data_IF_674175001284
#
_entry.id   IF_674175001284
#
_cell.length_a   1.000
_cell.length_b   1.000
_cell.length_c   1.000
_cell.angle_alpha   90.00
_cell.angle_beta   90.00
_cell.angle_gamma   90.00
#
_symmetry.space_group_name_H-M   'P 1'
#
loop_
_entity.id
_entity.type
_entity.pdbx_description
1 polymer ?
#
# COMPACT_ATOMS: atom_id res chain seq x y z
N UNK A 1 9.15 -62.21 -18.51
CA UNK A 1 9.22 -61.69 -17.47
C UNK A 1 8.20 -60.70 -17.29
N UNK A 2 7.66 -59.39 -18.35
CA UNK A 2 6.72 -58.91 -18.21
C UNK A 2 5.55 -58.66 -18.89
N UNK A 3 4.99 -60.05 -18.88
CA UNK A 3 3.33 -60.32 -18.76
C UNK A 3 2.86 -60.74 -17.89
N UNK A 4 3.69 -61.14 -16.69
CA UNK A 4 3.40 -61.79 -15.61
C UNK A 4 3.16 -60.80 -14.74
N UNK A 5 3.48 -59.42 -14.99
CA UNK A 5 3.44 -58.53 -13.92
C UNK A 5 2.54 -57.49 -14.30
N UNK A 6 2.09 -57.61 -15.17
CA UNK A 6 1.03 -57.01 -16.13
C UNK A 6 -0.38 -57.66 -15.58
N UNK A 7 -0.80 -58.75 -15.15
CA UNK A 7 -2.37 -59.51 -14.93
C UNK A 7 -1.77 -59.73 -13.55
N UNK A 8 -1.11 -59.44 -12.92
CA UNK A 8 -1.42 -58.88 -11.58
C UNK A 8 -1.58 -57.65 -10.77
N UNK A 9 -1.44 -56.90 -11.55
CA UNK A 9 -2.16 -55.35 -11.95
C UNK A 9 -3.41 -55.06 -12.13
N UNK A 10 -4.24 -55.95 -13.00
CA UNK A 10 -5.40 -56.10 -13.77
C UNK A 10 -6.32 -56.74 -13.03
N UNK A 11 -6.02 -57.60 -12.15
CA UNK A 11 -6.74 -58.73 -10.83
C UNK A 11 -7.20 -57.44 -9.32
N UNK A 12 -6.20 -56.82 -9.41
CA UNK A 12 -5.86 -55.88 -8.23
C UNK A 12 -7.50 -54.92 -8.27
N UNK A 13 -7.55 -54.84 -9.49
CA UNK A 13 -8.51 -53.34 -10.26
C UNK A 13 -9.88 -53.65 -9.84
N UNK A 14 -10.27 -54.72 -10.17
CA UNK A 14 -11.66 -55.65 -10.20
C UNK A 14 -12.35 -55.58 -9.13
N UNK A 15 -11.20 -55.98 -7.97
CA UNK A 15 -12.03 -56.73 -6.76
C UNK A 15 -11.82 -55.68 -5.89
N UNK A 16 -11.70 -54.05 -6.20
CA UNK A 16 -12.14 -53.04 -5.25
C UNK A 16 -13.41 -52.30 -5.96
N UNK A 17 -13.80 -52.06 -7.44
CA UNK A 17 -14.91 -51.92 -7.51
C UNK A 17 -16.08 -52.24 -6.88
N UNK A 18 -15.61 -53.59 -6.49
CA UNK A 18 -17.00 -54.47 -6.97
C UNK A 18 -17.95 -54.19 -4.94
N UNK A 19 -16.62 -53.59 -4.26
CA UNK A 19 -17.08 -53.61 -2.54
C UNK A 19 -18.03 -51.95 -2.46
N UNK A 20 -17.91 -51.14 -3.45
CA UNK A 20 -18.63 -49.61 -3.24
C UNK A 20 -19.79 -50.31 -3.67
N UNK A 21 -20.48 -50.77 -3.88
CA UNK A 21 -21.46 -50.59 -4.94
C UNK A 21 -22.50 -51.86 -4.44
N UNK A 22 -22.87 -51.90 -3.34
CA UNK A 22 -23.25 -52.99 -2.16
C UNK A 22 -23.22 -52.88 -0.63
N UNK A 23 -23.86 -51.17 -0.44
CA UNK A 23 -24.32 -50.51 0.41
C UNK A 23 -25.59 -49.49 0.27
N UNK A 24 -26.31 -50.15 -0.41
CA UNK A 24 -27.80 -49.54 -1.13
C UNK A 24 -29.07 -50.57 -1.41
N UNK A 25 -29.36 -51.08 -0.52
CA UNK A 25 -30.56 -52.01 -0.49
C UNK A 25 -30.79 -52.96 0.61
N UNK A 26 -32.08 -52.38 1.30
CA UNK A 26 -32.77 -53.04 2.61
C UNK A 26 -33.13 -52.44 3.62
N UNK A 27 -34.50 -51.27 3.73
CA UNK A 27 -34.92 -51.61 4.62
C UNK A 27 -35.95 -50.12 4.27
N UNK A 28 -37.38 -51.21 3.02
CA UNK A 28 -38.58 -50.64 3.39
C UNK A 28 -39.38 -51.26 4.43
N UNK A 29 -39.75 -50.84 5.42
CA UNK A 29 -41.12 -51.45 5.94
C UNK A 29 -42.22 -50.46 6.28
N UNK A 30 -43.26 -50.28 5.67
CA UNK A 30 -44.60 -48.71 5.31
C UNK A 30 -44.84 -49.22 7.41
N UNK A 31 -45.44 -47.91 7.36
CA UNK A 31 -46.31 -47.33 8.09
C UNK A 31 -46.91 -45.73 7.20
N UNK A 32 -48.55 -45.95 7.83
CA UNK A 32 -49.58 -45.73 6.69
C UNK A 32 -49.40 -43.90 6.64
N UNK A 33 -49.63 -43.11 6.43
CA UNK A 33 -50.66 -42.05 5.18
C UNK A 33 -51.41 -41.31 6.27
N UNK A 34 -50.81 -39.90 6.44
CA UNK A 34 -52.04 -38.54 6.79
C UNK A 34 -51.50 -37.70 5.30
N UNK A 35 -52.99 -37.50 4.74
CA UNK A 35 -52.95 -36.46 3.68
C UNK A 35 -52.44 -35.11 4.07
N UNK A 36 -52.47 -34.09 2.31
CA UNK A 36 -51.67 -33.26 1.52
C UNK A 36 -51.65 -32.48 2.24
N UNK A 37 -50.75 -30.66 2.58
CA UNK A 37 -51.03 -29.76 2.72
C UNK A 37 -49.48 -28.94 2.41
N UNK A 38 -49.62 -28.11 1.04
CA UNK A 38 -48.41 -26.98 0.60
C UNK A 38 -47.14 -27.11 0.77
N UNK A 39 -46.46 -27.54 -0.04
CA UNK A 39 -45.74 -26.88 -1.12
C UNK A 39 -45.87 -25.24 -1.68
N UNK A 40 -45.20 -24.68 -0.79
CA UNK A 40 -45.47 -23.08 -0.45
C UNK A 40 -43.59 -23.27 -0.67
N UNK A 41 -43.10 -22.90 -1.48
CA UNK A 41 -42.33 -21.19 -2.16
C UNK A 41 -40.85 -21.57 -1.08
N UNK A 42 -39.96 -22.20 -1.48
CA UNK A 42 -38.63 -21.31 -0.84
C UNK A 42 -38.24 -20.60 -1.82
N UNK A 43 -38.61 -19.10 -1.75
CA UNK A 43 -38.48 -18.13 -2.45
C UNK A 43 -37.12 -17.93 -1.93
N UNK A 44 -35.92 -17.83 -2.51
CA UNK A 44 -34.52 -17.50 -2.33
C UNK A 44 -34.33 -15.73 -1.39
N UNK A 45 -34.70 -16.45 0.10
CA UNK A 45 -33.63 -15.55 1.08
C UNK A 45 -32.25 -15.31 0.32
N UNK A 46 -32.68 -14.44 -0.78
CA UNK A 46 -31.21 -13.31 -0.54
C UNK A 46 -31.28 -12.42 0.10
N UNK A 47 -30.13 -12.83 1.31
CA UNK A 47 -29.70 -11.77 1.98
C UNK A 47 -29.73 -10.15 1.41
N UNK A 48 -29.93 -9.73 1.22
CA UNK A 48 -29.87 -8.14 0.21
C UNK A 48 -28.85 -7.62 1.36
N UNK A 49 -27.36 -7.63 0.58
CA UNK A 49 -26.52 -7.20 0.99
C UNK A 49 -26.97 -5.38 1.18
N UNK A 50 -27.44 -4.87 2.04
CA UNK A 50 -27.59 -3.69 1.74
C UNK A 50 -25.96 -2.65 1.44
N UNK A 51 -25.93 -2.51 0.44
CA UNK A 51 -24.73 -1.34 0.21
C UNK A 51 -24.70 -0.61 1.04
N UNK A 52 -23.15 -0.73 1.69
CA UNK A 52 -22.89 0.22 2.18
C UNK A 52 -23.00 1.14 1.98
N UNK A 53 -24.08 2.30 1.49
CA UNK A 53 -23.30 3.74 1.39
C UNK A 53 -23.00 4.29 2.59
N UNK A 54 -21.23 4.22 1.71
CA UNK A 54 -20.28 4.58 2.94
C UNK A 54 -20.69 6.29 3.46
N UNK A 55 -20.88 5.78 4.86
CA UNK A 55 -20.67 6.85 5.50
C UNK A 55 -19.90 7.82 5.32
N UNK A 56 -19.55 9.00 4.63
CA UNK A 56 -18.20 9.80 4.07
C UNK A 56 -17.46 10.00 5.29
N UNK A 57 -16.77 9.01 5.07
CA UNK A 57 -15.78 9.28 6.71
C UNK A 57 -15.46 10.86 6.97
N UNK A 58 -13.96 11.05 8.03
CA UNK A 58 -13.42 12.52 8.13
C UNK A 58 -13.21 13.46 7.08
N UNK A 59 -13.58 14.39 7.18
CA UNK A 59 -13.07 15.48 6.07
C UNK A 59 -11.49 15.36 6.44
N UNK A 60 -10.68 15.20 5.60
CA UNK A 60 -9.26 15.21 5.86
C UNK A 60 -8.48 16.40 4.99
N UNK A 61 -8.13 17.19 6.23
CA UNK A 61 -7.31 18.27 5.71
C UNK A 61 -6.01 18.39 5.81
N UNK A 62 -5.34 19.33 5.13
CA UNK A 62 -3.42 19.44 5.57
C UNK A 62 -3.62 19.72 6.86
N UNK A 63 -2.56 18.97 7.75
CA UNK A 63 -2.58 19.44 8.76
C UNK A 63 -1.16 20.26 8.91
N UNK A 64 -0.98 21.03 10.20
CA UNK A 64 0.45 22.17 9.86
C UNK A 64 1.79 20.71 9.59
N UNK A 65 2.53 21.46 8.62
CA UNK A 65 3.59 20.83 8.44
C UNK A 65 4.64 20.29 9.45
N UNK A 66 5.17 19.14 9.63
CA UNK A 66 5.78 18.06 10.39
C UNK A 66 6.87 19.18 10.78
N UNK A 67 7.04 19.21 12.49
CA UNK A 67 7.94 19.99 12.97
C UNK A 67 9.24 19.56 12.76
N UNK A 68 9.68 18.38 11.84
CA UNK A 68 10.88 18.20 10.90
C UNK A 68 10.71 16.56 10.22
N UNK A 69 11.29 17.22 8.81
CA UNK A 69 10.94 16.16 7.81
C UNK A 69 12.29 15.87 7.15
N UNK A 70 12.29 14.91 6.11
CA UNK A 70 13.98 14.61 5.11
C UNK A 70 13.08 14.23 3.76
N UNK A 71 13.76 15.41 2.84
CA UNK A 71 13.33 15.65 1.39
C UNK A 71 14.88 15.99 0.37
N UNK A 72 14.33 15.02 -0.77
CA UNK A 72 15.60 15.31 -1.48
C UNK A 72 15.39 16.01 -2.55
N UNK A 73 16.00 17.21 -2.84
CA UNK A 73 15.52 18.51 -3.53
C UNK A 73 16.78 18.61 -4.89
N UNK A 74 16.37 19.68 -5.84
CA UNK A 74 17.13 20.41 -6.73
C UNK A 74 17.03 21.74 -6.29
N UNK A 75 17.86 22.29 -6.76
CA UNK A 75 17.88 24.10 -6.33
C UNK A 75 17.29 24.39 -7.58
N UNK A 76 16.21 25.48 -7.47
CA UNK A 76 15.50 25.71 -8.93
C UNK A 76 16.77 26.45 -9.68
N UNK A 77 16.56 26.53 -11.03
CA UNK A 77 17.55 27.02 -12.06
C UNK A 77 18.57 26.40 -12.16
N UNK A 78 18.86 25.17 -11.39
CA UNK A 78 19.64 24.12 -11.90
C UNK A 78 19.43 23.21 -12.85
N UNK A 79 20.19 22.89 -13.45
CA UNK A 79 19.86 21.83 -14.79
C UNK A 79 19.09 20.26 -14.35
N UNK A 80 17.92 20.37 -14.61
CA UNK A 80 17.25 18.89 -14.25
C UNK A 80 18.12 17.79 -14.53
N UNK A 81 18.42 16.73 -13.58
CA UNK A 81 19.26 15.61 -13.33
C UNK A 81 18.72 14.71 -14.54
N UNK A 82 19.67 14.15 -15.33
CA UNK A 82 19.31 13.52 -16.53
C UNK A 82 18.39 11.99 -15.79
N UNK A 83 18.94 11.52 -14.81
CA UNK A 83 18.79 10.86 -13.98
C UNK A 83 18.28 11.09 -12.60
N UNK A 84 17.04 11.08 -11.78
CA UNK A 84 16.98 11.51 -11.04
C UNK A 84 17.27 10.24 -9.86
N UNK A 85 17.22 9.52 -10.27
CA UNK A 85 18.02 7.79 -9.14
C UNK A 85 19.39 7.84 -8.92
N UNK A 86 20.04 8.96 -9.83
CA UNK A 86 21.35 9.20 -9.42
C UNK A 86 21.70 10.07 -7.58
N UNK A 87 22.25 9.26 -6.80
CA UNK A 87 22.34 10.19 -5.53
C UNK A 87 23.56 11.47 -5.91
N UNK A 88 24.41 11.50 -6.99
CA UNK A 88 25.08 12.63 -7.26
C UNK A 88 24.41 14.05 -7.55
N UNK A 89 22.83 13.39 -8.15
CA UNK A 89 21.95 14.18 -8.89
C UNK A 89 21.36 15.17 -8.45
N UNK A 90 21.00 14.99 -6.85
CA UNK A 90 20.16 15.74 -6.72
C UNK A 90 20.98 15.97 -4.71
N UNK A 91 20.31 16.75 -4.25
CA UNK A 91 20.57 16.99 -2.30
C UNK A 91 19.88 16.41 -1.84
N UNK A 92 20.05 15.77 -0.13
CA UNK A 92 19.40 16.06 0.57
C UNK A 92 18.47 16.83 1.62
N UNK A 93 17.87 17.57 2.16
CA UNK A 93 18.00 18.51 2.96
C UNK A 93 16.42 18.50 4.49
N UNK A 94 16.96 18.89 5.60
CA UNK A 94 15.94 18.84 6.57
C UNK A 94 14.88 19.99 6.59
N UNK A 95 13.78 19.56 6.33
CA UNK A 95 12.68 20.63 5.94
C UNK A 95 12.02 20.93 7.52
N UNK A 96 11.76 22.29 7.88
CA UNK A 96 10.77 22.87 9.38
C UNK A 96 10.03 23.26 9.00
N UNK A 97 8.92 23.34 9.22
CA UNK A 97 7.64 24.06 9.38
C UNK A 97 7.32 24.02 7.80
N UNK A 98 7.45 22.88 6.86
CA UNK A 98 7.01 23.29 5.68
C UNK A 98 7.65 24.67 4.86
N UNK A 99 8.52 25.40 5.38
CA UNK A 99 9.01 26.89 4.46
C UNK A 99 10.44 26.96 4.32
N UNK A 100 11.24 25.77 5.00
CA UNK A 100 12.88 26.15 5.42
C UNK A 100 13.09 25.10 5.07
N UNK A 101 14.45 24.74 4.59
CA UNK A 101 14.83 23.79 4.05
C UNK A 101 16.85 24.08 4.15
N UNK A 102 17.25 22.95 5.52
CA UNK A 102 18.76 22.95 5.19
C UNK A 102 19.55 21.74 4.72
N UNK A 103 20.55 21.80 3.64
CA UNK A 103 20.69 21.01 3.25
C UNK A 103 21.98 19.90 3.86
N UNK A 104 22.11 18.71 4.00
CA UNK A 104 22.45 17.66 4.87
C UNK A 104 23.75 18.30 4.76
N UNK A 105 24.83 17.98 5.06
CA UNK A 105 26.54 18.71 4.56
C UNK A 105 27.25 17.03 3.77
N UNK A 106 27.42 17.29 2.90
CA UNK A 106 28.13 16.01 2.02
C UNK A 106 29.07 15.69 2.61
N UNK A 107 30.16 16.40 3.54
CA UNK A 107 30.90 16.23 4.12
C UNK A 107 31.10 15.55 5.36
N UNK A 108 30.38 15.37 5.67
CA UNK A 108 29.55 14.10 6.76
C UNK A 108 29.02 13.17 6.81
N UNK A 109 27.76 12.88 5.63
CA UNK A 109 26.86 12.14 5.50
C UNK A 109 27.05 11.23 4.56
N UNK A 110 26.36 10.61 3.87
CA UNK A 110 26.13 9.92 2.58
C UNK A 110 25.20 10.50 1.78
N UNK A 111 26.05 10.48 0.27
CA UNK A 111 24.59 11.13 -0.81
C UNK A 111 23.35 10.15 -1.08
N UNK A 112 22.58 10.52 -0.79
CA UNK A 112 21.03 10.05 -1.29
C UNK A 112 20.00 9.40 -0.36
N UNK A 113 18.99 9.65 -0.10
CA UNK A 113 18.21 9.47 0.88
C UNK A 113 18.67 8.18 0.94
N UNK A 114 18.45 7.19 0.45
CA UNK A 114 18.74 5.24 1.22
C UNK A 114 20.01 5.61 1.71
N UNK A 115 21.01 5.76 1.62
CA UNK A 115 21.98 5.88 2.56
C UNK A 115 22.44 6.62 3.49
N UNK A 116 21.65 7.91 3.62
CA UNK A 116 21.64 8.58 4.68
C UNK A 116 20.16 7.50 5.60
N UNK A 117 19.24 7.43 5.19
CA UNK A 117 18.97 6.49 5.95
C UNK A 117 19.54 5.14 6.63
N UNK A 118 20.08 4.19 5.47
CA UNK A 118 20.99 3.30 6.37
C UNK A 118 22.52 3.62 7.20
N UNK A 119 22.81 5.08 7.08
CA UNK A 119 24.28 5.60 7.94
C UNK A 119 23.44 6.46 9.35
N UNK A 120 22.35 6.67 9.37
CA UNK A 120 21.51 7.38 10.18
C UNK A 120 21.04 6.16 11.60
N UNK A 121 20.35 5.06 10.73
CA UNK A 121 20.10 3.50 11.25
C UNK A 121 20.95 3.54 12.19
N UNK A 122 22.80 2.83 11.47
CA UNK A 122 23.69 2.37 12.01
C UNK A 122 24.63 2.60 12.52
N UNK A 123 24.49 4.53 12.86
CA UNK A 123 25.09 5.30 13.50
C UNK A 123 24.29 5.40 14.70
N UNK A 124 22.96 4.57 15.11
CA UNK A 124 22.60 3.92 16.32
C UNK A 124 22.89 4.82 17.72
N UNK A 125 22.23 6.16 17.62
CA UNK A 125 22.73 7.47 18.86
C UNK A 125 24.14 6.98 19.40
N UNK A 126 25.25 6.94 19.13
CA UNK A 126 26.23 6.72 19.82
C UNK A 126 26.22 7.53 20.45
N UNK A 127 25.13 8.40 21.43
CA UNK A 127 24.86 9.20 22.33
C UNK A 127 23.43 8.99 23.10
N UNK A 128 22.97 7.96 22.38
CA UNK A 128 21.02 7.96 22.98
C UNK A 128 20.31 8.35 21.93
N UNK A 129 20.57 9.11 21.11
CA UNK A 129 19.63 10.04 20.01
C UNK A 129 19.48 9.65 19.29
N UNK A 130 17.78 9.59 18.84
CA UNK A 130 17.21 9.53 17.47
C UNK A 130 18.04 9.66 16.21
N UNK A 131 18.01 9.16 15.18
CA UNK A 131 18.73 9.89 13.70
C UNK A 131 18.29 10.80 13.53
N UNK A 132 17.11 11.88 14.23
CA UNK A 132 16.80 12.99 13.29
C UNK A 132 17.48 13.93 14.44
N UNK A 133 17.72 13.81 15.47
CA UNK A 133 18.42 14.43 16.70
C UNK A 133 19.84 15.20 16.47
N UNK A 134 20.49 14.13 15.73
CA UNK A 134 21.73 13.99 14.74
C UNK A 134 21.70 14.84 13.90
N UNK A 135 20.43 14.38 13.35
CA UNK A 135 20.76 15.78 11.45
C UNK A 135 19.87 17.17 12.22
N UNK A 136 19.45 17.10 13.07
CA UNK A 136 18.92 18.66 13.50
C UNK A 136 20.11 19.80 14.51
N UNK A 137 20.94 18.90 14.85
CA UNK A 137 22.37 19.51 14.90
C UNK A 137 23.24 19.78 13.57
N UNK A 138 23.04 19.95 12.33
CA UNK A 138 23.25 19.80 11.21
C UNK A 138 22.25 20.97 10.52
N UNK A 139 21.54 21.80 11.06
CA UNK A 139 20.78 22.87 10.63
C UNK A 139 21.71 23.90 10.97
N UNK A 140 22.77 24.40 10.40
CA UNK A 140 24.08 25.25 10.19
C UNK A 140 24.12 25.93 8.80
N UNK A 141 24.13 27.57 9.39
CA UNK A 141 23.66 28.46 7.94
C UNK A 141 22.35 28.63 7.92
N UNK A 142 22.28 29.81 6.91
CA UNK A 142 21.05 30.40 6.54
C UNK A 142 19.99 29.26 5.88
N UNK A 143 18.74 29.47 6.09
CA UNK A 143 17.89 27.90 5.36
C UNK A 143 17.57 28.56 3.88
N UNK A 144 17.26 27.31 3.26
CA UNK A 144 16.90 27.59 1.70
C UNK A 144 14.95 27.93 1.91
N UNK A 145 14.64 29.00 1.53
CA UNK A 145 13.26 28.55 1.27
C UNK A 145 12.88 27.38 0.64
N UNK A 146 11.92 26.99 1.01
CA UNK A 146 11.17 25.65 -0.08
C UNK A 146 10.98 25.99 -1.27
N UNK A 147 10.35 27.17 -1.32
CA UNK A 147 9.54 27.95 -3.03
C UNK A 147 10.82 28.27 -3.69
N UNK A 148 12.45 27.89 -3.03
CA UNK A 148 13.56 28.30 -3.76
C UNK A 148 13.93 26.26 -4.66
N UNK A 149 13.43 25.47 -4.15
CA UNK A 149 14.06 24.45 -4.69
C UNK A 149 13.12 23.66 -5.81
N UNK A 150 12.89 22.19 -6.16
CA UNK A 150 12.23 21.65 -6.67
C UNK A 150 12.68 20.32 -5.64
N UNK A 151 11.19 19.94 -5.24
CA UNK A 151 11.44 18.94 -4.52
C UNK A 151 11.31 17.51 -5.57
N UNK A 152 12.07 16.87 -5.23
CA UNK A 152 11.54 15.35 -5.65
C UNK A 152 10.75 14.22 -4.72
N UNK A 153 10.69 12.83 -4.81
CA UNK A 153 10.58 11.52 -4.44
C UNK A 153 11.45 11.54 -2.66
N UNK A 154 10.80 11.69 -1.51
CA UNK A 154 11.53 11.33 -0.57
C UNK A 154 12.95 10.61 -0.66
N UNK A 155 12.75 9.41 -1.75
CA UNK A 155 13.32 8.54 -1.96
C UNK A 155 12.92 7.69 -3.61
N UNK A 156 13.83 8.80 -4.72
CA UNK A 156 13.67 8.73 -6.27
C UNK A 156 13.62 7.62 -6.95
N UNK A 157 14.56 6.69 -5.87
CA UNK A 157 14.99 5.28 -6.49
C UNK A 157 14.57 4.14 -4.85
N UNK A 158 13.32 3.91 -4.47
CA UNK A 158 13.28 3.31 -3.28
C UNK A 158 14.04 1.40 -3.97
N UNK A 159 14.68 0.53 -2.90
CA UNK A 159 14.88 -0.48 -3.55
C UNK A 159 13.89 -1.35 -3.36
N UNK A 160 12.84 -1.47 -3.29
CA UNK A 160 11.43 -1.84 -3.37
C UNK A 160 10.23 -1.07 -2.79
N UNK A 161 9.24 -1.24 -3.38
CA UNK A 161 7.97 -0.26 -3.33
C UNK A 161 6.92 -2.09 -3.05
N UNK A 162 6.70 -2.32 -1.68
CA UNK A 162 5.56 -3.21 -1.41
C UNK A 162 4.42 -2.77 -0.80
N UNK A 163 3.20 -3.45 -1.83
CA UNK A 163 2.02 -2.82 -1.56
C UNK A 163 0.78 -3.80 -0.78
N UNK A 164 -0.07 -3.15 -0.13
CA UNK A 164 -0.86 -4.17 0.44
C UNK A 164 -2.60 -3.75 -0.13
N UNK A 165 -3.18 -4.84 -0.92
CA UNK A 165 -4.37 -4.97 -1.27
C UNK A 165 -5.59 -4.95 -0.05
N UNK A 166 -6.02 -4.46 -0.41
CA UNK A 166 -7.69 -4.55 0.78
C UNK A 166 -7.28 -4.42 1.99
N UNK A 167 -6.44 -3.40 2.31
CA UNK A 167 -6.44 -2.99 4.06
C UNK A 167 -7.08 -2.46 4.88
N UNK A 168 -8.16 -2.19 4.27
CA UNK A 168 -9.44 -1.33 4.91
C UNK A 168 -10.72 -2.00 4.77
N UNK A 169 -11.59 -2.09 5.65
CA UNK A 169 -12.63 -3.04 5.48
C UNK A 169 -14.07 -2.55 4.55
N UNK A 170 -13.69 -1.13 4.97
CA UNK A 170 -15.04 -0.46 3.69
C UNK A 170 -14.58 -0.69 2.42
N UNK A 171 -12.73 -1.10 2.31
CA UNK A 171 -12.93 -0.23 0.85
C UNK A 171 -13.05 -2.08 0.14
N UNK A 172 -12.94 -3.22 0.76
CA UNK A 172 -13.12 -4.69 1.23
C UNK A 172 -14.68 -4.54 0.09
N UNK A 173 -15.73 -4.20 1.24
CA UNK A 173 -16.77 -4.43 0.54
C UNK A 173 -17.28 -3.27 -0.49
N UNK A 174 -16.33 -2.16 -0.78
CA UNK A 174 -16.62 -1.34 -2.02
C UNK A 174 -16.37 -2.00 -3.23
N UNK A 175 -14.87 -2.53 -3.39
CA UNK A 175 -14.70 -4.00 -4.58
C UNK A 175 -15.33 -5.11 -4.92
N UNK A 176 -15.90 -5.01 -3.76
CA UNK A 176 -16.76 -6.34 -3.82
C UNK A 176 -18.44 -6.28 -4.52
N UNK A 177 -18.71 -5.12 -4.46
CA UNK A 177 -19.76 -4.66 -5.12
C UNK A 177 -19.95 -4.37 -6.38
N UNK A 178 -18.82 -3.32 -6.86
CA UNK A 178 -18.62 -2.43 -7.69
C UNK A 178 -17.75 -3.22 -9.10
N UNK A 179 -16.84 -4.46 -8.05
CA UNK A 179 -16.16 -4.76 -9.35
C UNK A 179 -15.96 -6.03 -8.98
N UNK A 180 -16.71 -7.45 -9.27
CA UNK A 180 -17.22 -8.63 -9.42
C UNK A 180 -15.85 -9.64 -10.20
N UNK A 181 -15.23 -10.35 -9.67
CA UNK A 181 -14.19 -11.14 -9.83
C UNK A 181 -12.64 -10.41 -9.64
N UNK A 182 -12.66 -9.28 -9.31
CA UNK A 182 -11.47 -8.97 -8.05
C UNK A 182 -11.30 -9.91 -6.88
N UNK A 183 -12.28 -10.43 -6.23
CA UNK A 183 -12.72 -10.38 -4.92
C UNK A 183 -13.62 -11.60 -4.52
N UNK A 184 -13.27 -12.22 -3.40
CA UNK A 184 -13.96 -12.67 -2.37
C UNK A 184 -14.60 -12.18 -1.37
N UNK A 185 -16.25 -12.21 -1.19
CA UNK A 185 -16.72 -11.69 0.08
C UNK A 185 -16.48 -11.51 1.39
N UNK A 186 -15.34 -11.43 1.55
CA UNK A 186 -14.58 -11.90 2.97
C UNK A 186 -13.17 -11.22 3.01
N UNK A 187 -12.85 -10.05 4.33
CA UNK A 187 -11.90 -9.44 4.65
C UNK A 187 -10.74 -10.93 4.32
N UNK A 188 -9.45 -10.73 3.69
CA UNK A 188 -8.58 -11.66 3.62
C UNK A 188 -8.27 -12.00 4.93
N UNK A 189 -7.56 -12.87 4.95
CA UNK A 189 -7.24 -13.72 6.43
C UNK A 189 -5.66 -13.60 6.57
N UNK A 190 -5.05 -13.36 4.87
CA UNK A 190 -3.25 -12.54 5.07
C UNK A 190 -3.31 -11.30 4.79
N UNK A 191 -2.35 -10.38 4.74
CA UNK A 191 -2.35 -9.12 3.71
C UNK A 191 -1.84 -9.57 2.28
N UNK A 192 -2.52 -9.22 1.66
CA UNK A 192 -2.48 -9.49 0.01
C UNK A 192 -1.28 -8.50 -0.29
N UNK A 193 -0.65 -9.29 -0.54
CA UNK A 193 1.43 -8.66 -1.09
C UNK A 193 1.62 -8.43 -2.50
N UNK A 194 1.66 -6.94 -3.28
CA UNK A 194 2.03 -6.87 -4.62
C UNK A 194 3.30 -5.58 -4.32
N UNK A 195 3.62 -5.78 -5.42
CA UNK A 195 4.75 -4.79 -5.77
C UNK A 195 4.25 -3.86 -7.23
N UNK A 196 5.45 -2.40 -6.69
CA UNK A 196 5.06 -1.04 -7.67
C UNK A 196 6.74 -1.12 -8.53
N UNK A 197 6.82 -1.18 -9.56
CA UNK A 197 8.09 -1.03 -9.95
C UNK A 197 8.66 0.23 -9.32
N UNK A 198 10.20 0.73 -9.46
CA UNK A 198 10.73 2.17 -8.76
C UNK A 198 10.70 3.09 -10.09
N UNK A 199 10.82 2.56 -11.02
CA UNK A 199 10.42 3.33 -12.09
C UNK A 199 9.28 4.06 -11.93
N UNK A 200 8.18 3.53 -11.09
CA UNK A 200 7.01 4.10 -11.14
C UNK A 200 6.96 5.87 -10.30
N UNK A 201 8.26 5.85 -9.72
CA UNK A 201 7.79 6.95 -8.65
C UNK A 201 8.18 7.96 -9.28
N UNK A 202 7.07 9.00 -9.24
CA UNK A 202 7.64 10.58 -9.17
C UNK A 202 7.17 11.10 -7.70
N UNK A 203 7.83 12.70 -7.88
CA UNK A 203 7.73 13.42 -6.79
C UNK A 203 6.58 13.90 -6.62
N UNK A 204 6.20 15.15 -5.69
CA UNK A 204 5.44 15.66 -5.44
C UNK A 204 5.05 16.64 -6.70
N UNK A 205 3.77 16.89 -7.30
CA UNK A 205 3.88 17.42 -8.64
C UNK A 205 4.30 16.67 -10.08
N UNK A 206 5.12 15.87 -9.82
CA UNK A 206 5.43 15.04 -10.65
C UNK A 206 4.53 14.31 -11.91
N UNK A 207 3.38 14.61 -11.18
CA UNK A 207 2.27 14.11 -12.17
C UNK A 207 2.25 12.03 -12.21
N UNK A 208 1.04 12.28 -12.62
CA UNK A 208 0.34 10.90 -13.22
C UNK A 208 0.71 10.91 -14.71
N UNK A 209 1.46 9.93 -15.26
CA UNK A 209 1.40 9.91 -16.66
C UNK A 209 0.43 9.51 -17.36
N UNK A 210 -0.50 9.64 -18.19
CA UNK A 210 -1.30 8.54 -18.95
C UNK A 210 -0.83 7.77 -20.07
N UNK A 211 -0.72 6.24 -19.95
CA UNK A 211 -0.24 6.02 -21.14
C UNK A 211 -1.10 5.75 -22.06
N UNK A 212 -0.96 6.56 -23.27
CA UNK A 212 -2.07 6.53 -24.10
C UNK A 212 -2.51 5.19 -25.14
N UNK A 213 -3.43 4.79 -25.31
CA UNK A 213 -4.10 3.60 -25.84
C UNK A 213 -3.81 2.01 -25.12
N UNK A 214 -3.33 2.57 -23.78
CA UNK A 214 -2.73 1.32 -22.78
C UNK A 214 -4.32 1.27 -22.03
N UNK A 215 -4.56 2.19 -21.35
CA UNK A 215 -5.43 2.09 -20.50
C UNK A 215 -6.32 3.42 -20.38
N UNK A 216 -7.50 3.71 -20.23
CA UNK A 216 -8.85 4.93 -20.11
C UNK A 216 -9.33 4.74 -18.40
N UNK A 217 -9.09 3.50 -17.38
CA UNK A 217 -9.43 3.16 -16.04
C UNK A 217 -8.37 3.70 -15.11
N UNK A 218 -8.26 4.53 -15.27
CA UNK A 218 -6.55 4.84 -14.27
C UNK A 218 -7.48 5.85 -12.87
N UNK A 219 -7.31 5.18 -11.78
CA UNK A 219 -7.98 5.06 -10.55
C UNK A 219 -6.60 5.78 -9.69
N UNK A 220 -6.95 6.89 -8.52
CA UNK A 220 -6.10 6.96 -7.46
C UNK A 220 -6.31 5.74 -6.17
N UNK A 221 -5.30 5.78 -5.15
CA UNK A 221 -5.33 5.35 -4.57
C UNK A 221 -4.45 5.91 -3.32
N UNK A 222 -4.70 6.43 -2.88
CA UNK A 222 -4.67 7.43 -1.03
C UNK A 222 -3.49 6.64 0.08
N UNK A 223 -2.63 6.66 0.25
CA UNK A 223 -1.86 5.34 1.25
C UNK A 223 -0.43 6.27 1.90
N UNK A 224 -0.89 5.35 3.52
CA UNK A 224 0.38 5.81 4.43
C UNK A 224 1.35 4.84 3.80
N UNK A 225 2.80 5.58 3.53
CA UNK A 225 3.75 4.67 3.03
C UNK A 225 4.94 4.58 4.49
N UNK A 226 5.79 3.57 4.56
CA UNK A 226 6.22 3.05 6.18
C UNK A 226 7.93 3.12 5.19
N UNK A 227 8.51 4.01 5.39
CA UNK A 227 9.76 3.64 5.17
C UNK A 227 10.93 2.74 5.91
N UNK A 228 11.18 2.02 5.64
CA UNK A 228 12.16 0.97 6.53
C UNK A 228 13.73 1.71 6.71
N UNK A 229 13.97 2.08 7.75
CA UNK A 229 15.11 2.21 8.57
C UNK A 229 16.41 1.17 9.01
N UNK A 230 15.99 -0.18 9.42
CA UNK A 230 17.08 -1.31 9.65
C UNK A 230 16.26 -2.45 8.93
N UNK A 231 17.52 -2.57 8.07
CA UNK A 231 16.93 -4.05 7.19
C UNK A 231 16.67 -5.11 8.12
N UNK A 232 16.07 -6.03 7.65
CA UNK A 232 15.96 -7.37 8.66
C UNK A 232 15.02 -8.32 7.83
N UNK A 233 14.93 -9.71 8.64
CA UNK A 233 14.25 -10.68 7.81
C UNK A 233 13.57 -11.34 9.14
N UNK A 234 12.55 -11.82 9.20
CA UNK A 234 12.14 -12.55 10.05
C UNK A 234 12.00 -11.50 11.31
N UNK A 235 11.25 -10.21 11.53
CA UNK A 235 11.25 -9.33 12.06
C UNK A 235 9.51 -9.38 12.88
N UNK A 236 9.82 -9.97 13.96
CA UNK A 236 8.75 -10.07 15.09
C UNK A 236 7.89 -8.68 14.95
N UNK A 237 6.20 -9.38 15.21
CA UNK A 237 5.77 -8.02 15.58
C UNK A 237 5.88 -6.86 16.22
N UNK A 238 6.59 -7.31 17.47
CA UNK A 238 6.87 -6.59 18.66
C UNK A 238 8.15 -5.30 18.31
N UNK A 239 9.31 -6.02 17.50
CA UNK A 239 9.97 -5.26 16.83
C UNK A 239 10.08 -4.29 15.75
N UNK A 240 8.96 -4.67 15.24
CA UNK A 240 8.79 -4.05 13.78
C UNK A 240 8.99 -2.47 13.74
N UNK A 241 8.46 -1.55 14.97
CA UNK A 241 8.75 -0.26 14.66
C UNK A 241 9.84 0.49 15.22
N UNK A 242 11.05 -0.54 15.61
CA UNK A 242 12.19 -0.70 15.87
C UNK A 242 12.62 -0.64 14.45
N UNK A 243 12.55 -1.15 13.71
CA UNK A 243 12.88 -1.15 11.83
C UNK A 243 12.39 0.15 10.91
N UNK A 244 11.12 1.02 11.70
CA UNK A 244 10.73 2.02 11.06
C UNK A 244 11.50 3.15 11.03
N UNK A 245 12.15 3.72 9.59
CA UNK A 245 12.51 5.15 10.19
C UNK A 245 11.69 6.21 10.23
N UNK A 246 10.57 6.03 9.19
CA UNK A 246 9.31 7.33 9.10
C UNK A 246 8.11 6.98 8.37
N UNK A 247 7.61 8.17 7.95
CA UNK A 247 6.25 7.65 7.05
C UNK A 247 6.30 9.22 6.01
N UNK A 248 5.67 8.39 4.75
CA UNK A 248 5.18 9.79 3.78
C UNK A 248 4.11 8.87 3.03
N UNK A 249 3.50 9.86 2.00
CA UNK A 249 2.40 10.05 1.56
C UNK A 249 2.75 8.73 0.42
N UNK A 250 1.95 8.15 -0.56
CA UNK A 250 2.17 7.26 -1.31
C UNK A 250 0.79 7.21 -2.15
N UNK A 251 0.85 7.57 -3.46
CA UNK A 251 -0.35 7.36 -4.29
C UNK A 251 -0.77 6.09 -5.21
N UNK A 252 -1.23 5.08 -4.70
CA UNK A 252 -1.13 3.68 -5.55
C UNK A 252 -1.81 3.71 -6.60
N UNK A 253 -1.26 4.73 -7.23
CA UNK A 253 -2.09 4.60 -9.45
C UNK A 253 -2.20 3.55 -9.62
N UNK A 254 -3.43 3.73 -10.48
CA UNK A 254 -3.64 1.66 -10.92
C UNK A 254 -4.59 2.30 -12.19
N UNK A 255 -4.13 1.54 -13.05
CA UNK A 255 -4.94 0.69 -14.30
C UNK A 255 -5.75 0.11 -14.07
N UNK A 256 -7.09 -0.36 -13.73
CA UNK A 256 -7.87 -1.28 -12.97
C UNK A 256 -8.01 -2.51 -14.32
N UNK A 257 -8.24 -1.53 -16.08
CA UNK A 257 -8.10 -2.70 -17.06
C UNK A 257 -6.93 -3.34 -16.93
N UNK A 258 -6.01 -3.19 -16.76
CA UNK A 258 -4.59 -3.55 -16.97
C UNK A 258 -4.31 -4.96 -15.72
N UNK A 259 -4.54 -4.58 -14.48
CA UNK A 259 -4.71 -4.99 -13.40
C UNK A 259 -5.86 -6.19 -13.63
N UNK A 260 -6.83 -5.98 -13.86
CA UNK A 260 -8.02 -7.24 -14.40
C UNK A 260 -7.09 -8.18 -15.19
N UNK A 261 -6.65 -7.47 -16.51
CA UNK A 261 -6.46 -8.36 -17.75
C UNK A 261 -5.26 -9.31 -17.47
N UNK A 262 -4.16 -8.83 -16.96
CA UNK A 262 -3.30 -9.04 -15.97
C UNK A 262 -2.89 -10.37 -15.15
N UNK A 263 -3.99 -10.05 -14.61
CA UNK A 263 -4.01 -11.00 -12.83
C UNK A 263 -3.52 -10.79 -11.75
N UNK A 264 -2.25 -11.03 -12.30
CA UNK A 264 -0.95 -10.11 -11.37
C UNK A 264 -1.17 -8.76 -11.50
N UNK A 265 -1.23 -8.00 -9.92
CA UNK A 265 -1.52 -6.24 -10.22
C UNK A 265 -0.16 -5.47 -10.73
N UNK A 266 1.10 -5.71 -10.53
CA UNK A 266 1.78 -5.70 -10.93
C UNK A 266 2.28 -4.09 -12.19
N UNK A 267 1.47 -4.82 -13.35
CA UNK A 267 1.32 -4.23 -14.88
C UNK A 267 0.68 -2.88 -14.47
N UNK A 268 -0.80 -3.32 -13.96
CA UNK A 268 -1.93 -2.25 -13.89
C UNK A 268 -1.32 -1.12 -12.53
N UNK A 269 -0.16 -1.49 -11.44
CA UNK A 269 0.35 -0.46 -10.70
C UNK A 269 1.69 -0.13 -11.07
N UNK A 270 2.36 -0.26 -12.29
CA UNK A 270 3.93 0.31 -12.10
C UNK A 270 3.95 0.56 -13.93
N UNK A 271 3.71 1.64 -14.28
CA UNK A 271 3.43 2.06 -14.98
C UNK A 271 4.54 3.43 -14.63
N UNK A 272 5.17 4.33 -15.88
CA UNK A 272 6.08 5.22 -15.15
C UNK A 272 5.03 6.65 -14.64
N UNK A 273 5.46 7.13 -13.75
CA UNK A 273 4.50 8.35 -12.23
C UNK A 273 3.02 7.56 -12.44
N UNK A 274 2.95 6.46 -11.61
CA UNK A 274 2.23 5.26 -10.84
C UNK A 274 2.34 5.36 -9.29
N UNK A 275 3.44 6.06 -9.38
CA UNK A 275 3.82 5.91 -7.42
C UNK A 275 4.40 7.64 -7.28
N UNK A 276 3.23 8.68 -7.45
CA UNK A 276 3.75 9.39 -6.68
C UNK A 276 3.76 8.92 -5.02
N UNK A 277 4.92 9.80 -4.68
CA UNK A 277 5.47 10.03 -3.38
C UNK A 277 6.22 11.09 -2.96
N UNK A 278 5.76 11.35 -1.75
CA UNK A 278 6.23 12.45 -0.87
C UNK A 278 5.07 13.32 -0.36
N UNK A 279 5.32 14.93 0.12
CA UNK A 279 6.30 15.50 -0.25
C UNK A 279 7.74 15.14 0.52
N UNK A 280 7.84 14.13 1.34
CA UNK A 280 8.83 14.26 2.53
C UNK A 280 8.17 13.17 2.94
N UNK A 281 9.38 12.67 4.36
CA UNK A 281 9.64 11.64 5.01
C UNK A 281 9.15 12.36 6.01
N UNK A 282 8.20 11.74 7.16
CA UNK A 282 7.79 12.40 8.50
C UNK A 282 8.92 11.22 9.27
N UNK A 283 10.07 11.73 9.85
CA UNK A 283 11.06 10.88 11.12
C UNK A 283 9.49 10.16 11.96
N UNK A 284 9.76 8.71 12.32
CA UNK A 284 8.80 8.39 13.13
C UNK A 284 8.24 9.15 14.67
N UNK A 285 10.10 9.69 15.10
CA UNK A 285 9.33 10.28 16.53
C UNK A 285 8.97 12.20 16.28
N UNK A 286 9.36 12.53 14.99
CA UNK A 286 8.51 13.89 14.67
C UNK A 286 7.17 13.49 13.67
N UNK A 287 6.69 12.96 14.01
CA UNK A 287 5.00 12.29 13.38
C UNK A 287 4.19 12.74 14.68
N UNK A 288 3.46 13.32 14.50
CA UNK A 288 2.50 14.08 15.03
C UNK A 288 1.01 13.35 14.66
N UNK A 289 0.08 12.66 15.62
CA UNK A 289 -1.15 11.97 15.32
C UNK A 289 -2.07 12.98 16.19
N UNK A 290 -3.64 12.42 15.61
CA UNK A 290 -4.73 13.65 15.85
C UNK A 290 -5.00 13.77 17.16
N UNK A 291 -4.57 12.83 18.22
CA UNK A 291 -4.71 13.34 19.42
C UNK A 291 -3.27 14.00 20.05
N UNK A 292 -2.32 14.40 19.52
CA UNK A 292 -0.80 15.05 19.69
C UNK A 292 0.39 13.73 20.59
N UNK A 293 0.05 12.56 19.76
CA UNK A 293 0.87 11.51 20.38
C UNK A 293 1.65 11.51 18.88
N UNK A 294 2.46 10.04 18.71
CA UNK A 294 3.30 9.84 17.07
C UNK A 294 3.09 8.49 17.17
N UNK A 295 1.47 7.97 17.22
CA UNK A 295 0.75 6.63 16.66
C UNK A 295 0.47 7.16 14.95
N UNK A 296 1.25 6.18 14.29
CA UNK A 296 0.88 6.05 12.95
C UNK A 296 -0.53 5.09 12.45
N UNK A 297 -1.04 4.65 13.67
CA UNK A 297 -2.15 4.43 13.74
C UNK A 297 -3.48 4.89 13.79
N UNK A 298 -3.21 6.08 13.55
CA UNK A 298 -4.22 7.45 14.09
C UNK A 298 -4.23 8.56 13.68
N UNK A 299 -3.62 7.98 12.07
CA UNK A 299 -3.57 9.04 11.02
C UNK A 299 -4.80 9.75 10.21
N UNK A 300 -5.50 10.93 9.79
CA UNK A 300 -6.64 11.00 8.72
C UNK A 300 -5.79 10.99 7.45
N UNK A 301 -6.75 10.27 6.65
CA UNK A 301 -5.97 9.95 5.22
C UNK A 301 -7.43 9.81 4.51
N UNK A 302 -7.04 10.80 3.31
CA UNK A 302 -8.10 11.13 2.57
C UNK A 302 -7.11 11.74 0.87
N UNK A 303 -8.03 11.64 0.26
CA UNK A 303 -7.79 12.03 -1.47
C UNK A 303 -9.07 12.95 -2.09
N UNK A 304 -8.71 13.92 -2.83
CA UNK A 304 -9.14 15.11 -3.51
C UNK A 304 -9.24 14.84 -4.52
N UNK A 305 -10.26 15.10 -5.73
CA UNK A 305 -9.85 15.55 -6.87
C UNK A 305 -10.81 16.77 -7.44
N UNK A 306 -9.95 17.39 -7.91
CA UNK A 306 -10.79 18.62 -8.18
C UNK A 306 -11.45 19.69 -7.22
N UNK A 307 -10.88 19.41 -6.15
CA UNK A 307 -11.37 20.01 -4.87
C UNK A 307 -12.71 19.21 -3.79
N UNK A 308 -13.08 18.07 -5.11
CA UNK A 308 -13.78 16.85 -5.13
C UNK A 308 -13.70 16.10 -3.76
N UNK A 309 -13.59 15.79 -2.52
CA UNK A 309 -13.03 15.05 -1.60
C UNK A 309 -13.80 13.31 -2.14
N UNK A 310 -13.03 12.75 -2.00
CA UNK A 310 -13.06 11.24 -3.17
C UNK A 310 -13.26 10.01 -1.67
N UNK A 311 -11.75 10.39 -0.85
CA UNK A 311 -11.44 9.06 0.30
C UNK A 311 -11.13 10.26 1.47
N UNK A 312 -12.14 9.09 2.58
CA UNK A 312 -11.82 9.71 3.83
C UNK A 312 -11.71 9.01 4.63
N UNK A 313 -10.62 8.72 5.65
CA UNK A 313 -10.69 7.21 6.93
C UNK A 313 -9.55 7.97 7.89
N UNK A 314 -9.54 6.73 9.14
CA UNK A 314 -8.54 6.97 9.91
C UNK A 314 -7.61 5.78 9.54
N UNK A 315 -6.40 5.61 9.86
CA UNK A 315 -5.67 4.80 9.89
C UNK A 315 -5.36 3.45 10.90
N UNK A 316 -6.20 3.78 11.76
CA UNK A 316 -6.85 2.45 12.85
C UNK A 316 -7.65 1.75 12.16
N UNK A 317 -8.58 2.34 10.58
CA UNK A 317 -9.31 1.36 10.19
C UNK A 317 -8.44 0.09 9.48
N UNK A 318 -7.35 0.46 9.72
CA UNK A 318 -6.29 -0.99 8.56
C UNK A 318 -6.81 -2.21 9.17
N UNK A 319 -7.01 -3.25 8.44
CA UNK A 319 -7.33 -4.88 8.65
C UNK A 319 -5.72 -5.21 9.21
N UNK A 320 -4.72 -5.41 9.20
CA UNK A 320 -3.78 -5.44 9.05
C UNK A 320 -2.55 -4.14 9.16
N UNK A 321 -2.44 -4.02 10.30
CA UNK A 321 -1.28 -3.02 11.35
C UNK A 321 -0.19 -2.98 10.99
N UNK A 322 0.55 -1.81 10.85
CA UNK A 322 2.18 -1.88 10.43
C UNK A 322 2.77 -3.17 10.52
N UNK A 323 2.41 -3.33 12.06
CA UNK A 323 3.34 -4.65 12.79
C UNK A 323 3.56 -5.19 12.02
N UNK A 324 2.24 -5.75 11.78
CA UNK A 324 1.76 -6.98 11.06
C UNK A 324 2.23 -7.41 9.57
N UNK A 325 2.00 -5.93 8.74
CA UNK A 325 2.34 -5.51 7.88
C UNK A 325 4.38 -6.12 7.69
N UNK A 326 5.45 -5.56 8.64
CA UNK A 326 6.38 -5.74 8.24
C UNK A 326 6.78 -7.03 8.68
N UNK A 327 5.88 -7.58 9.64
CA UNK A 327 6.02 -9.36 10.51
C UNK A 327 5.88 -10.08 9.29
N UNK A 328 5.16 -9.82 8.36
CA UNK A 328 4.44 -10.56 7.05
C UNK A 328 5.05 -10.50 5.93
N UNK A 329 5.84 -9.66 5.59
CA UNK A 329 7.09 -9.44 4.36
C UNK A 329 8.05 -9.98 4.86
N UNK A 330 8.65 -9.44 6.24
CA UNK A 330 9.52 -10.14 6.20
C UNK A 330 10.01 -11.24 6.82
N UNK A 331 9.05 -12.03 7.16
CA UNK A 331 8.90 -13.67 6.97
C UNK A 331 9.28 -14.27 5.57
N UNK A 332 9.04 -13.49 4.66
CA UNK A 332 9.10 -13.94 2.99
C UNK A 332 10.50 -13.38 2.64
N UNK A 333 10.73 -12.19 2.98
CA UNK A 333 11.97 -11.43 2.58
C UNK A 333 12.98 -10.67 3.28
N UNK A 334 13.71 -10.29 2.86
CA UNK A 334 14.57 -9.04 3.47
C UNK A 334 14.46 -8.06 3.19
N UNK A 335 13.79 -7.19 4.36
CA UNK A 335 13.33 -5.56 3.93
C UNK A 335 15.01 -4.63 4.82
N UNK A 336 14.98 -3.98 3.26
CA UNK A 336 16.13 -2.85 3.11
C UNK A 336 15.95 -1.85 3.61
N UNK A 337 16.99 -0.81 4.35
CA UNK A 337 16.83 0.54 4.13
C UNK A 337 16.44 1.21 3.38
N UNK A 338 15.30 2.11 3.23
CA UNK A 338 14.55 2.91 2.11
C UNK A 338 13.81 2.05 1.40
N UNK A 339 13.69 0.64 1.88
CA UNK A 339 12.21 0.02 1.37
C UNK A 339 10.70 0.71 1.65
N UNK A 340 10.29 0.59 0.64
CA UNK A 340 8.69 1.53 1.09
C UNK A 340 7.64 0.52 1.20
N UNK A 341 6.66 0.30 2.12
CA UNK A 341 5.67 0.04 2.29
C UNK A 341 4.43 0.77 2.30
N UNK A 342 3.68 0.77 1.03
CA UNK A 342 2.02 1.30 1.09
C UNK A 342 1.37 0.18 1.48
N UNK A 343 0.35 1.04 2.53
CA UNK A 343 -0.02 0.56 3.26
C UNK A 343 -1.85 0.22 3.03
N UNK A 344 -1.68 0.03 1.78
CA UNK A 344 -3.22 0.04 1.76
C UNK A 344 -4.39 1.41 1.71
N UNK A 345 -5.25 0.90 0.44
CA UNK A 345 -6.06 2.51 0.66
C UNK A 345 -7.51 2.09 1.23
N UNK A 346 -8.08 3.28 1.62
CA UNK A 346 -9.37 3.21 2.16
C UNK A 346 -10.30 3.22 0.60
N UNK A 347 -11.87 3.56 1.34
CA UNK A 347 -13.00 3.12 0.33
C UNK A 347 -13.05 4.56 0.02
N UNK A 348 -13.91 4.67 -1.51
CA UNK A 348 -14.46 5.93 -2.13
C UNK A 348 -12.71 5.55 -3.56
N UNK A 349 -12.36 4.60 -4.22
CA UNK A 349 -11.89 4.98 -5.39
C UNK A 349 -12.70 5.14 -6.14
N UNK A 350 -12.36 5.84 -7.62
CA UNK A 350 -12.92 5.77 -8.46
C UNK A 350 -13.70 4.90 -9.04
N UNK A 351 -12.90 3.21 -9.43
CA UNK A 351 -13.92 2.21 -9.38
C UNK A 351 -14.93 1.85 -8.39
N UNK A 352 -14.91 2.67 -7.35
CA UNK A 352 -15.92 2.13 -6.00
C UNK A 352 -17.22 3.02 -6.95
N UNK A 353 -17.16 4.07 -7.30
CA UNK A 353 -18.16 5.19 -7.82
C UNK A 353 -18.87 4.32 -8.99
N UNK A 354 -21.04 5.10 -8.77
CA UNK A 354 -21.25 4.89 -10.10
C UNK A 354 -22.08 6.23 -10.33
N UNK A 355 -21.74 6.96 -11.66
CA UNK A 355 -20.68 6.03 -12.32
C UNK A 355 -19.36 6.57 -12.14
N UNK A 356 -18.46 5.40 -12.84
CA UNK A 356 -16.94 5.20 -12.55
C UNK A 356 -16.69 6.59 -12.54
N UNK A 357 -15.53 6.61 -11.53
CA UNK A 357 -14.72 7.83 -11.16
C UNK A 357 -13.25 8.30 -11.63
N UNK A 358 -13.40 7.84 -12.29
CA UNK A 358 -11.72 7.16 -13.28
C UNK A 358 -10.70 8.86 -13.13
N UNK A 359 -9.78 8.98 -13.26
CA UNK A 359 -8.99 10.47 -13.08
C UNK A 359 -8.65 10.25 -15.07
N UNK A 360 -9.07 12.07 -15.48
CA UNK A 360 -9.01 12.68 -16.42
C UNK A 360 -7.33 13.20 -16.71
N UNK A 361 -6.65 13.19 -17.93
CA UNK A 361 -5.84 14.04 -18.19
C UNK A 361 -6.54 15.69 -18.11
N UNK A 362 -5.64 16.33 -16.82
CA UNK A 362 -6.01 17.48 -16.25
C UNK A 362 -6.72 17.44 -14.94
N UNK A 363 -6.93 16.40 -14.36
CA UNK A 363 -7.20 16.48 -13.02
C UNK A 363 -6.07 16.30 -12.15
N UNK A 364 -6.53 17.30 -10.64
CA UNK A 364 -5.45 17.56 -9.79
C UNK A 364 -5.89 16.12 -8.78
N UNK A 365 -4.88 15.49 -8.39
CA UNK A 365 -5.64 14.38 -7.20
C UNK A 365 -4.57 15.03 -5.65
N UNK A 366 -5.30 15.22 -5.01
CA UNK A 366 -4.18 15.53 -3.86
C UNK A 366 -4.77 14.41 -2.36
N UNK A 367 -3.57 13.80 -2.13
CA UNK A 367 -3.44 12.92 -1.39
C UNK A 367 -2.83 13.49 0.31
N UNK A 368 -3.95 13.46 0.90
CA UNK A 368 -3.15 14.15 2.59
C UNK A 368 -3.01 12.62 3.40
N UNK A 369 -2.14 13.00 4.73
CA UNK A 369 -2.31 11.91 5.31
C UNK A 369 -1.77 12.68 6.85
#
# INVERSE_FOLDING_TARGET
RFRRVMQRLLGSFARRSSLMMRASASSLAARRISSPDTIRDQTHRRASVRAFAAQAGPVVQPGPPPPVALVSFTRKGAAKPSDPTDPDAHEVGIVEGGQWLWPVPRSKYPRGMTQLIAALHDAGGADGLSPVDALERERVGDPIPVSHVDLLAPIPNPPSIVCVGKNYLEHVGEVDTHMPGISKTKPPELPIIFTKAPTAVTGPGGGIVFPRNVTDQVDYEGELGVVIGKGGKAIAAEDAFDHVFGYTIVNDVTARDVQKRHQQWYLGKSFDGFAPCGPWIVPKRALVDVEGGNDPQRLLIGTVINGERRQGSDTSKMIFDIRTLIETVSRCMTLRPGDIIATGTPAGVGAGMDPKGWLKVGDVCEVTV
#
